data_IF_021828712951
#
_entry.id   IF_021828712951
#
_cell.length_a   1.000
_cell.length_b   1.000
_cell.length_c   1.000
_cell.angle_alpha   90.00
_cell.angle_beta   90.00
_cell.angle_gamma   90.00
#
_symmetry.space_group_name_H-M   'P 1'
#
loop_
_entity.id
_entity.type
_entity.pdbx_description
1 polymer ?
#
# COMPACT_ATOMS: atom_id res chain seq x y z
N UNK A 1 -39.38 70.93 14.61
CA UNK A 1 -37.65 70.62 13.80
C UNK A 1 -37.72 69.26 13.85
N UNK A 2 -37.92 68.59 12.99
CA UNK A 2 -38.09 66.90 12.80
C UNK A 2 -36.68 66.33 12.46
N UNK A 3 -36.69 65.01 13.37
CA UNK A 3 -36.25 64.15 13.17
C UNK A 3 -35.67 62.88 12.31
N UNK A 4 -37.09 63.53 11.26
CA UNK A 4 -37.30 62.29 10.46
C UNK A 4 -36.54 62.18 8.53
N UNK A 5 -35.20 62.92 8.98
CA UNK A 5 -34.89 63.37 7.34
C UNK A 5 -32.97 63.07 7.20
N UNK A 6 -33.31 61.68 8.25
CA UNK A 6 -31.84 61.00 8.06
C UNK A 6 -31.23 59.75 7.97
N UNK A 7 -32.32 59.42 6.77
CA UNK A 7 -32.60 57.62 6.96
C UNK A 7 -32.74 57.41 5.26
N UNK A 8 -32.00 57.54 4.36
CA UNK A 8 -32.20 57.55 3.47
C UNK A 8 -30.79 57.71 2.16
N UNK A 9 -29.62 56.98 2.54
CA UNK A 9 -28.77 56.77 1.41
C UNK A 9 -28.23 55.13 2.63
N UNK A 10 -28.55 54.27 2.96
CA UNK A 10 -27.86 53.05 2.83
C UNK A 10 -27.42 52.35 1.83
N UNK A 11 -26.33 52.05 1.11
CA UNK A 11 -25.80 51.83 -0.28
C UNK A 11 -25.84 50.43 0.47
N UNK A 12 -26.65 49.51 -0.39
CA UNK A 12 -26.82 47.89 0.38
C UNK A 12 -25.43 47.59 -0.78
N UNK A 13 -24.34 47.76 -0.53
CA UNK A 13 -23.11 47.02 -0.39
C UNK A 13 -23.09 45.27 -0.16
N UNK A 14 -24.08 44.84 -1.59
CA UNK A 14 -23.96 43.46 -1.66
C UNK A 14 -22.12 42.67 -1.56
N UNK A 15 -22.09 42.15 0.17
CA UNK A 15 -21.50 41.36 -0.33
C UNK A 15 -21.62 40.35 -0.67
N UNK A 16 -21.09 40.01 -1.99
CA UNK A 16 -20.97 38.35 -2.44
C UNK A 16 -20.22 37.90 -1.85
N UNK A 17 -20.57 36.92 -0.93
CA UNK A 17 -20.28 36.13 -0.04
C UNK A 17 -19.35 34.76 -1.00
N UNK A 18 -18.02 34.84 -1.48
CA UNK A 18 -17.74 33.90 -2.37
C UNK A 18 -17.85 32.34 -0.66
N UNK A 19 -19.15 31.94 -1.15
CA UNK A 19 -18.94 30.44 -0.22
C UNK A 19 -18.15 29.61 -1.42
N UNK A 20 -17.40 29.46 -1.01
CA UNK A 20 -16.39 28.01 -1.83
C UNK A 20 -16.57 27.14 -1.11
N UNK A 21 -18.13 26.55 -1.71
CA UNK A 21 -18.37 25.25 -0.79
C UNK A 21 -17.00 24.46 -1.61
N UNK A 22 -16.22 23.92 -0.29
CA UNK A 22 -15.57 22.85 -1.27
C UNK A 22 -16.34 21.87 -1.59
N UNK A 23 -16.52 21.41 -2.16
CA UNK A 23 -17.70 20.00 -2.71
C UNK A 23 -16.08 19.26 -2.62
N UNK A 24 -16.23 18.71 -1.82
CA UNK A 24 -15.86 16.99 -1.71
C UNK A 24 -15.46 16.50 -2.79
N UNK A 25 -13.99 16.26 -2.98
CA UNK A 25 -13.05 15.95 -4.45
C UNK A 25 -14.05 14.32 -4.52
N UNK A 26 -14.97 14.01 -5.50
CA UNK A 26 -14.90 13.09 -6.12
C UNK A 26 -14.30 12.68 -7.06
N UNK A 27 -14.38 10.90 -6.65
CA UNK A 27 -13.26 10.39 -7.91
C UNK A 27 -14.14 10.64 -9.17
N UNK A 28 -13.31 11.05 -9.98
CA UNK A 28 -13.28 12.08 -11.27
C UNK A 28 -13.61 10.67 -12.38
N UNK A 29 -14.68 10.84 -13.29
CA UNK A 29 -14.36 9.78 -14.00
C UNK A 29 -13.39 10.07 -15.14
N UNK A 30 -12.66 9.14 -16.40
CA UNK A 30 -11.67 9.34 -16.87
C UNK A 30 -11.75 10.32 -17.80
N UNK A 31 -12.95 10.92 -18.69
CA UNK A 31 -12.90 12.32 -19.35
C UNK A 31 -12.88 13.22 -18.89
N UNK A 32 -12.89 13.54 -16.92
CA UNK A 32 -12.94 14.26 -16.03
C UNK A 32 -11.30 14.32 -16.11
N UNK A 33 -10.78 13.16 -15.64
CA UNK A 33 -8.75 13.14 -15.92
C UNK A 33 -8.46 13.23 -16.87
N UNK A 34 -9.04 13.07 -17.72
CA UNK A 34 -8.44 14.05 -19.06
C UNK A 34 -8.44 15.71 -19.54
N UNK A 35 -9.71 15.85 -19.10
CA UNK A 35 -10.09 17.60 -18.87
C UNK A 35 -8.97 18.29 -17.78
N UNK A 36 -8.59 17.37 -16.87
CA UNK A 36 -8.18 18.41 -16.03
C UNK A 36 -6.47 18.03 -15.99
N UNK A 37 -5.85 17.14 -16.54
CA UNK A 37 -5.16 16.23 -16.57
C UNK A 37 -4.26 16.35 -15.63
N UNK A 38 -5.32 15.47 -14.41
CA UNK A 38 -4.19 15.25 -12.92
C UNK A 38 -4.88 13.60 -12.73
N UNK A 39 -4.13 12.81 -12.33
CA UNK A 39 -4.26 11.61 -11.75
C UNK A 39 -4.12 11.48 -10.45
N UNK A 40 -4.98 11.35 -9.65
CA UNK A 40 -4.75 11.71 -8.19
C UNK A 40 -4.65 9.56 -7.76
N UNK A 41 -3.70 9.76 -7.12
CA UNK A 41 -2.96 8.32 -6.60
C UNK A 41 -3.31 8.59 -5.20
N UNK A 42 -3.94 7.81 -4.53
CA UNK A 42 -3.37 7.17 -3.06
C UNK A 42 -2.45 6.10 -2.85
N UNK A 43 -1.51 6.32 -2.31
CA UNK A 43 -0.87 5.42 -1.75
C UNK A 43 -0.52 5.35 -0.12
N UNK A 44 -0.16 4.04 0.30
CA UNK A 44 0.08 4.14 1.75
C UNK A 44 1.08 5.11 2.41
N UNK A 45 1.00 5.64 3.22
CA UNK A 45 2.22 6.62 3.92
C UNK A 45 3.05 5.51 4.56
N UNK A 46 4.67 5.44 5.03
CA UNK A 46 5.44 4.71 5.60
C UNK A 46 5.54 3.15 5.09
N UNK A 47 4.92 2.80 3.47
CA UNK A 47 5.18 1.53 3.12
C UNK A 47 6.08 1.26 2.90
N UNK A 48 7.42 1.09 2.92
CA UNK A 48 8.39 0.37 2.40
C UNK A 48 8.51 -1.54 1.94
N UNK A 49 8.90 -1.58 0.66
CA UNK A 49 8.93 -0.91 -0.52
C UNK A 49 7.89 -0.30 -1.39
N UNK A 50 7.00 -0.15 -0.77
CA UNK A 50 5.36 0.04 -1.68
C UNK A 50 5.66 2.36 -1.83
N UNK A 51 5.83 2.63 -1.03
CA UNK A 51 5.54 3.69 -0.69
C UNK A 51 6.22 4.29 0.59
N UNK A 52 6.60 5.20 0.77
CA UNK A 52 8.08 5.45 2.00
C UNK A 52 8.69 6.77 1.85
N UNK A 53 8.95 7.46 2.50
CA UNK A 53 9.71 9.23 2.09
C UNK A 53 11.22 8.67 2.09
N UNK A 54 11.93 8.34 1.06
CA UNK A 54 13.67 8.74 1.30
C UNK A 54 14.13 9.85 0.73
N UNK A 55 15.33 10.46 2.12
CA UNK A 55 15.54 11.89 2.08
C UNK A 55 14.21 13.39 1.96
N UNK A 56 13.52 12.98 2.12
CA UNK A 56 12.04 13.53 1.87
C UNK A 56 11.15 13.54 0.43
N UNK A 57 11.69 12.65 -0.07
CA UNK A 57 11.63 12.75 -1.48
C UNK A 57 10.22 11.00 -1.16
N UNK A 58 9.00 11.07 -2.19
CA UNK A 58 8.12 10.25 -1.85
C UNK A 58 9.06 9.00 -2.87
N UNK A 59 9.21 8.12 -2.43
CA UNK A 59 9.58 6.87 -3.24
C UNK A 59 9.07 5.46 -3.09
N UNK A 60 9.42 4.31 -3.86
CA UNK A 60 8.65 3.24 -4.19
C UNK A 60 7.65 2.41 -5.14
N UNK A 61 7.78 1.21 -5.24
CA UNK A 61 7.09 0.70 -6.12
C UNK A 61 5.78 1.24 -6.57
N UNK A 62 5.17 1.47 -5.58
CA UNK A 62 3.56 1.82 -5.96
C UNK A 62 3.35 3.37 -6.72
N UNK A 63 4.44 4.15 -5.58
CA UNK A 63 5.01 5.73 -6.38
C UNK A 63 5.43 5.77 -7.94
N UNK A 64 5.93 4.47 -8.71
CA UNK A 64 6.84 4.60 -9.47
C UNK A 64 5.24 3.85 -10.36
N UNK A 65 4.89 2.84 -10.29
CA UNK A 65 3.67 2.73 -11.07
C UNK A 65 2.71 3.62 -11.21
N UNK A 66 2.36 4.26 -10.18
CA UNK A 66 1.21 5.88 -10.40
C UNK A 66 1.69 6.65 -11.19
N UNK A 67 3.09 7.03 -10.97
CA UNK A 67 3.31 7.72 -12.60
C UNK A 67 3.75 7.24 -13.85
N UNK A 68 3.76 5.66 -13.67
CA UNK A 68 3.70 5.15 -15.08
C UNK A 68 1.68 4.79 -15.74
N UNK A 69 0.74 4.99 -14.88
CA UNK A 69 -0.10 5.04 -15.09
C UNK A 69 -0.97 6.38 -15.65
N UNK A 70 -0.42 7.32 -15.01
CA UNK A 70 -1.03 8.69 -15.24
C UNK A 70 -0.14 8.79 -16.39
N UNK A 71 1.18 8.98 -16.83
CA UNK A 71 1.51 8.64 -18.33
C UNK A 71 1.19 8.06 -19.09
N UNK A 72 0.75 6.60 -19.17
CA UNK A 72 -0.08 6.25 -20.11
C UNK A 72 -1.58 6.40 -20.25
N UNK A 73 -1.86 7.27 -19.81
CA UNK A 73 -3.48 8.05 -19.51
C UNK A 73 -3.30 8.99 -20.31
N UNK A 74 -2.10 9.79 -20.16
CA UNK A 74 -1.76 11.04 -20.70
C UNK A 74 -1.64 12.48 -19.87
N UNK A 75 -1.87 12.16 -18.63
CA UNK A 75 -1.68 12.99 -17.43
C UNK A 75 -0.44 12.81 -16.64
N UNK A 76 -0.49 14.28 -16.05
CA UNK A 76 0.45 13.78 -14.97
C UNK A 76 0.18 12.89 -13.22
N UNK A 77 0.83 12.79 -12.49
CA UNK A 77 0.24 12.15 -11.34
C UNK A 77 0.41 13.30 -10.58
N UNK A 78 -0.51 13.16 -9.34
CA UNK A 78 -1.02 13.67 -8.38
C UNK A 78 -0.77 12.68 -6.78
N UNK A 79 0.20 12.06 -6.36
CA UNK A 79 0.59 10.99 -5.41
C UNK A 79 0.25 12.09 -3.85
N UNK A 80 -0.99 10.78 -3.48
CA UNK A 80 -1.26 11.42 -2.09
C UNK A 80 -0.78 9.89 -1.02
N UNK A 81 -0.23 10.28 0.02
CA UNK A 81 0.25 9.57 1.33
C UNK A 81 -1.43 9.42 2.05
N UNK A 82 -1.74 8.03 2.04
CA UNK A 82 -3.06 8.07 3.24
C UNK A 82 -2.18 6.91 4.08
N UNK A 83 -2.62 7.71 5.57
CA UNK A 83 -2.66 6.94 6.53
C UNK A 83 -3.39 5.74 6.94
N UNK A 84 -2.81 4.41 7.13
CA UNK A 84 -3.52 3.57 7.33
C UNK A 84 -4.72 3.57 8.03
N UNK A 85 -6.08 3.43 8.22
CA UNK A 85 -6.97 2.91 9.64
C UNK A 85 -6.68 1.94 10.22
N UNK A 86 -8.29 1.74 10.98
CA UNK A 86 -7.76 0.40 11.82
C UNK A 86 -8.15 -1.13 10.50
N UNK A 87 -8.80 -0.60 9.54
CA UNK A 87 -9.31 -1.85 8.39
C UNK A 87 -8.94 -1.48 7.03
N UNK A 88 -8.77 -2.57 6.32
CA UNK A 88 -8.42 -2.14 4.78
C UNK A 88 -10.04 -1.57 3.84
N UNK A 89 -10.91 -2.18 4.87
CA UNK A 89 -12.39 -1.38 4.05
C UNK A 89 -12.33 0.57 4.82
N UNK A 90 -11.33 0.83 6.22
CA UNK A 90 -11.39 1.83 6.74
C UNK A 90 -10.93 2.81 5.65
N UNK A 91 -9.58 1.93 4.55
CA UNK A 91 -9.33 2.89 4.07
C UNK A 91 -9.49 2.73 2.71
N UNK A 92 -10.13 2.01 1.96
CA UNK A 92 -10.97 2.48 0.95
C UNK A 92 -11.92 3.40 0.94
N UNK A 93 -12.42 3.23 2.34
CA UNK A 93 -13.98 4.85 2.31
C UNK A 93 -12.82 5.63 2.38
N UNK A 94 -11.77 6.16 3.09
CA UNK A 94 -11.15 7.00 3.14
C UNK A 94 -10.15 7.42 1.37
N UNK A 95 -9.55 6.72 1.26
CA UNK A 95 -8.73 6.82 -0.09
C UNK A 95 -9.44 7.22 -0.87
N UNK A 96 -10.72 6.13 -1.27
CA UNK A 96 -11.17 6.25 -3.16
C UNK A 96 -12.41 7.13 -2.89
N UNK A 97 -13.49 6.89 -1.98
CA UNK A 97 -15.07 7.32 -2.30
C UNK A 97 -15.78 8.63 -0.88
N UNK A 98 -14.92 8.26 0.50
CA UNK A 98 -15.86 9.34 1.33
C UNK A 98 -14.17 10.68 1.53
N UNK A 99 -13.03 10.28 1.61
CA UNK A 99 -12.45 11.13 2.43
C UNK A 99 -12.11 10.73 3.39
N UNK A 100 -11.06 10.89 4.15
CA UNK A 100 -10.31 10.49 5.24
C UNK A 100 -10.11 11.48 6.21
N UNK A 101 -9.45 12.02 7.42
CA UNK A 101 -9.19 11.89 8.55
C UNK A 101 -8.18 13.39 8.57
N UNK A 102 -8.25 14.75 8.78
CA UNK A 102 -7.12 15.48 8.54
C UNK A 102 -7.19 15.97 7.14
N UNK A 103 -8.47 15.90 6.20
CA UNK A 103 -8.82 16.48 5.31
C UNK A 103 -8.40 15.92 4.20
N UNK A 104 -7.64 14.17 4.33
CA UNK A 104 -7.57 13.74 3.23
C UNK A 104 -8.89 13.89 2.23
N UNK A 105 -8.55 14.18 1.11
CA UNK A 105 -9.68 13.95 -0.24
C UNK A 105 -9.23 13.00 -1.00
N UNK A 106 -10.49 11.90 -1.17
CA UNK A 106 -10.82 10.92 -2.23
C UNK A 106 -9.52 10.94 -3.26
N UNK A 107 -9.17 9.42 -3.47
CA UNK A 107 -8.17 9.59 -5.00
C UNK A 107 -9.05 8.90 -6.11
N UNK A 108 -8.53 9.23 -7.34
CA UNK A 108 -8.93 8.44 -8.38
C UNK A 108 -9.01 7.42 -8.36
N UNK A 109 -7.81 6.70 -8.27
CA UNK A 109 -7.67 5.11 -8.11
C UNK A 109 -6.83 5.27 -6.51
N UNK A 110 -7.03 3.68 -5.67
CA UNK A 110 -5.89 3.73 -4.44
C UNK A 110 -5.20 2.56 -4.67
N UNK A 111 -3.81 2.16 -4.60
CA UNK A 111 -2.82 1.00 -4.74
C UNK A 111 -2.81 0.53 -3.82
N UNK A 112 -2.34 -0.97 -3.82
CA UNK A 112 -1.70 -1.57 -2.38
C UNK A 112 -2.98 -2.33 -1.87
N UNK A 113 -4.31 -2.78 -2.86
CA UNK A 113 -5.65 -2.76 -2.20
C UNK A 113 -5.50 -4.82 -2.48
N UNK A 114 -5.88 -5.36 -0.96
CA UNK A 114 -6.11 -6.47 -1.51
C UNK A 114 -6.95 -7.38 -2.67
N UNK A 115 -6.84 -8.09 -3.33
CA UNK A 115 -7.63 -8.49 -4.52
C UNK A 115 -8.06 -9.75 -4.08
N UNK A 116 -9.16 -9.31 -3.27
CA UNK A 116 -10.06 -10.87 -2.95
C UNK A 116 -11.23 -10.46 -2.92
N UNK A 117 -12.13 -11.78 -3.66
CA UNK A 117 -13.70 -11.56 -3.69
C UNK A 117 -14.87 -11.34 -2.46
N UNK A 118 -14.01 -11.86 -1.56
CA UNK A 118 -15.26 -11.76 -0.23
C UNK A 118 -15.10 -10.14 -0.02
N UNK A 119 -13.67 -9.79 0.39
CA UNK A 119 -13.34 -8.02 0.09
C UNK A 119 -13.78 -7.48 -0.77
N UNK A 120 -13.76 -7.21 -1.99
CA UNK A 120 -14.58 -6.72 -3.06
C UNK A 120 -16.14 -6.89 -2.73
N UNK A 121 -16.72 -7.92 -2.36
CA UNK A 121 -18.20 -7.89 -2.27
C UNK A 121 -18.71 -7.35 -1.10
N UNK A 122 -18.22 -6.62 0.05
CA UNK A 122 -18.45 -5.91 0.93
C UNK A 122 -17.88 -4.34 0.68
N UNK A 123 -17.34 -4.24 -0.05
CA UNK A 123 -17.40 -3.07 -0.82
C UNK A 123 -17.94 -2.17 -1.76
N UNK A 124 -19.00 -2.40 -2.13
CA UNK A 124 -19.78 -2.09 -3.19
C UNK A 124 -19.71 -0.47 -3.47
N UNK A 125 -19.23 0.47 -2.60
CA UNK A 125 -18.66 1.65 -3.71
C UNK A 125 -17.25 1.81 -4.21
N UNK A 126 -16.79 0.58 -4.19
CA UNK A 126 -15.37 0.79 -4.93
C UNK A 126 -15.64 -0.57 -6.16
N UNK A 127 -14.98 -0.65 -7.17
CA UNK A 127 -14.27 -1.60 -8.36
C UNK A 127 -12.90 -1.65 -7.45
N UNK A 128 -12.32 -3.12 -7.32
CA UNK A 128 -11.47 -3.45 -6.81
C UNK A 128 -10.87 -4.16 -8.51
N UNK A 129 -9.82 -3.86 -8.98
CA UNK A 129 -9.38 -4.14 -10.19
C UNK A 129 -7.75 -4.55 -10.71
N UNK A 130 -7.28 -4.92 -11.84
CA UNK A 130 -5.78 -4.55 -11.84
C UNK A 130 -4.69 -5.48 -11.31
N UNK A 131 -5.25 -6.75 -10.65
CA UNK A 131 -4.29 -7.29 -9.82
C UNK A 131 -3.05 -6.95 -10.51
N UNK A 132 -1.57 -6.38 -10.02
CA UNK A 132 -0.36 -6.37 -9.89
C UNK A 132 0.72 -7.20 -9.79
N UNK A 133 0.85 -7.90 -8.52
CA UNK A 133 1.58 -8.61 -7.82
C UNK A 133 1.28 -9.56 -6.86
N UNK A 134 1.51 -11.00 -6.93
CA UNK A 134 1.49 -11.71 -5.66
C UNK A 134 2.46 -11.60 -4.49
N UNK A 135 1.99 -11.37 -3.03
CA UNK A 135 2.60 -11.71 -2.26
C UNK A 135 2.53 -12.14 -1.30
N UNK A 136 3.69 -13.05 -0.39
CA UNK A 136 3.72 -13.87 0.57
C UNK A 136 4.30 -13.59 1.70
N UNK A 137 3.78 -13.94 3.06
CA UNK A 137 4.92 -14.15 3.92
C UNK A 137 6.02 -15.15 3.72
N UNK A 138 7.58 -14.95 4.34
CA UNK A 138 8.70 -15.66 3.95
C UNK A 138 9.39 -15.32 5.31
N UNK A 139 9.68 -16.27 6.12
CA UNK A 139 11.36 -16.54 6.74
C UNK A 139 12.26 -16.01 6.73
N UNK A 140 13.30 -15.53 6.87
CA UNK A 140 14.87 -15.04 6.59
C UNK A 140 14.96 -15.30 7.63
N UNK A 141 16.90 -15.87 7.90
CA UNK A 141 17.75 -16.03 8.94
C UNK A 141 19.07 -15.42 8.43
N UNK A 142 19.97 -15.45 9.56
CA UNK A 142 21.05 -15.15 9.90
C UNK A 142 21.82 -16.59 9.18
N UNK A 143 22.45 -16.79 8.40
CA UNK A 143 23.35 -18.27 7.36
C UNK A 143 24.01 -19.13 9.01
N UNK A 144 23.88 -20.20 9.10
CA UNK A 144 24.33 -20.93 10.21
C UNK A 144 24.08 -20.84 11.54
N UNK A 145 22.55 -19.48 11.91
CA UNK A 145 22.32 -19.39 13.12
C UNK A 145 20.94 -20.12 12.91
N UNK A 146 19.75 -20.38 11.84
CA UNK A 146 18.80 -21.05 12.14
C UNK A 146 18.79 -21.85 10.48
N UNK A 147 18.48 -23.23 10.16
CA UNK A 147 17.79 -23.94 9.74
C UNK A 147 16.60 -22.83 8.86
N UNK A 148 16.44 -22.61 7.94
CA UNK A 148 15.07 -21.69 7.81
C UNK A 148 14.79 -22.75 7.13
N UNK A 149 14.74 -24.21 6.63
CA UNK A 149 13.81 -25.12 5.99
C UNK A 149 12.86 -26.10 7.18
N UNK A 150 13.89 -26.04 8.23
CA UNK A 150 13.28 -26.86 9.28
C UNK A 150 12.27 -26.21 10.12
N UNK A 151 11.32 -27.35 10.85
CA UNK A 151 9.96 -27.08 11.34
C UNK A 151 10.33 -25.70 12.56
N UNK A 152 9.56 -24.92 12.75
CA UNK A 152 9.38 -23.41 13.14
C UNK A 152 9.92 -23.95 14.78
N UNK A 153 9.23 -24.76 15.35
CA UNK A 153 9.24 -25.16 17.11
C UNK A 153 11.32 -25.30 16.77
N UNK A 154 12.09 -25.52 15.74
CA UNK A 154 13.46 -25.77 16.24
C UNK A 154 13.94 -24.28 15.93
N UNK A 155 13.33 -23.15 16.06
CA UNK A 155 13.65 -21.62 15.80
C UNK A 155 13.85 -21.13 17.31
N UNK A 156 13.47 -22.11 18.37
CA UNK A 156 13.24 -22.04 19.92
C UNK A 156 14.45 -21.51 20.50
N UNK A 157 15.10 -20.24 21.07
CA UNK A 157 15.89 -20.00 21.91
C UNK A 157 16.69 -18.92 20.92
N UNK A 158 15.86 -18.57 19.66
CA UNK A 158 16.71 -18.08 18.80
C UNK A 158 15.69 -16.24 18.40
N UNK A 159 16.19 -15.32 18.56
CA UNK A 159 15.63 -13.93 18.47
C UNK A 159 14.89 -13.96 17.14
N UNK A 160 13.46 -13.82 16.57
CA UNK A 160 12.84 -13.96 15.88
C UNK A 160 12.30 -12.48 15.85
N UNK A 161 12.66 -11.63 14.83
CA UNK A 161 11.96 -10.46 14.48
C UNK A 161 11.18 -9.98 14.14
N UNK A 162 9.65 -9.60 14.47
CA UNK A 162 8.50 -9.01 13.15
C UNK A 162 8.32 -8.28 14.00
N UNK A 163 7.38 -7.85 12.79
CA UNK A 163 6.30 -6.23 12.77
C UNK A 163 5.21 -6.49 13.95
N UNK A 164 5.36 -5.76 15.01
CA UNK A 164 4.11 -5.87 16.11
C UNK A 164 2.80 -5.86 15.60
N UNK A 165 2.02 -6.62 16.22
CA UNK A 165 0.39 -6.75 15.44
C UNK A 165 -0.01 -7.29 14.26
N UNK A 166 1.24 -7.75 13.69
CA UNK A 166 1.05 -8.52 12.62
C UNK A 166 0.30 -9.79 12.60
N UNK A 167 0.04 -10.49 11.23
CA UNK A 167 -0.32 -11.75 10.52
C UNK A 167 1.01 -12.56 11.07
N UNK A 168 2.68 -12.22 10.69
CA UNK A 168 3.96 -12.92 11.25
C UNK A 168 3.78 -12.67 12.75
N UNK A 169 3.14 -11.44 13.45
CA UNK A 169 3.46 -11.63 15.06
C UNK A 169 2.60 -12.89 15.66
N UNK A 170 1.21 -12.61 15.28
CA UNK A 170 0.35 -13.95 15.96
C UNK A 170 0.82 -15.28 15.60
N UNK A 171 1.09 -15.51 14.05
CA UNK A 171 1.83 -16.88 13.74
C UNK A 171 3.01 -17.25 14.82
N UNK A 172 3.97 -16.33 15.38
CA UNK A 172 5.24 -16.91 16.03
C UNK A 172 4.66 -16.72 17.44
N UNK A 173 3.73 -15.82 17.52
CA UNK A 173 3.39 -16.11 19.42
C UNK A 173 1.99 -17.09 19.68
N UNK A 174 1.12 -17.18 18.43
CA UNK A 174 -0.21 -17.89 19.01
C UNK A 174 0.61 -19.62 18.13
N UNK A 175 1.39 -19.94 17.14
CA UNK A 175 1.30 -21.07 16.67
C UNK A 175 2.18 -22.44 17.47
N UNK A 176 2.10 -23.31 17.05
CA UNK A 176 2.74 -24.40 17.65
C UNK A 176 2.75 -24.41 19.65
N UNK A 177 1.43 -23.91 20.31
CA UNK A 177 1.44 -24.10 21.24
C UNK A 177 2.21 -22.59 22.45
N UNK A 178 2.26 -21.91 21.39
CA UNK A 178 3.17 -20.38 21.78
C UNK A 178 4.89 -20.80 22.18
N UNK A 179 5.52 -21.82 21.41
CA UNK A 179 6.53 -22.34 22.31
C UNK A 179 7.94 -21.06 21.83
N UNK A 180 7.19 -20.03 20.74
CA UNK A 180 8.54 -19.27 20.37
C UNK A 180 7.97 -17.62 21.12
N UNK A 181 6.64 -17.33 21.61
CA UNK A 181 6.16 -16.32 21.63
C UNK A 181 7.02 -15.70 22.96
N UNK A 182 8.49 -16.36 23.61
CA UNK A 182 9.63 -15.62 24.27
C UNK A 182 10.81 -15.64 23.40
N UNK A 183 10.46 -15.87 22.27
CA UNK A 183 11.87 -15.44 21.61
C UNK A 183 11.52 -14.19 20.12
N UNK A 184 10.77 -13.96 20.80
CA UNK A 184 9.87 -12.94 19.57
C UNK A 184 10.11 -11.42 19.66
N UNK A 185 11.21 -10.76 18.81
CA UNK A 185 11.25 -9.84 19.00
C UNK A 185 10.56 -8.81 18.08
N UNK A 186 10.10 -7.53 18.78
CA UNK A 186 8.76 -6.99 18.06
C UNK A 186 9.33 -5.47 17.48
N UNK A 187 9.19 -5.21 16.22
CA UNK A 187 9.49 -3.99 15.94
C UNK A 187 8.18 -2.90 15.01
N UNK A 188 8.47 -2.15 14.76
CA UNK A 188 7.21 -0.85 14.30
C UNK A 188 6.46 -1.23 13.11
N UNK A 189 7.65 -2.01 11.82
CA UNK A 189 7.20 -2.22 10.67
C UNK A 189 8.37 -3.73 10.34
N UNK A 190 7.77 -4.13 9.21
CA UNK A 190 7.99 -5.76 8.73
C UNK A 190 10.10 -5.13 8.19
N UNK A 191 10.00 -3.84 7.56
CA UNK A 191 11.10 -3.51 6.94
C UNK A 191 12.29 -3.48 7.99
N UNK A 192 12.03 -3.02 9.02
CA UNK A 192 12.60 -2.64 10.29
C UNK A 192 12.95 -4.28 11.20
N UNK A 193 12.34 -5.22 11.12
CA UNK A 193 12.17 -6.81 11.36
C UNK A 193 12.86 -7.11 10.45
N UNK A 194 13.09 -7.06 9.39
CA UNK A 194 14.50 -7.47 8.38
C UNK A 194 15.71 -6.76 8.90
N UNK A 195 15.90 -5.53 8.64
CA UNK A 195 16.99 -5.00 8.87
C UNK A 195 17.86 -5.11 10.07
N UNK A 196 16.56 -5.52 11.44
CA UNK A 196 17.58 -6.25 12.09
C UNK A 196 18.31 -7.61 12.20
N UNK A 197 18.10 -8.54 10.91
CA UNK A 197 18.90 -9.40 10.63
C UNK A 197 20.20 -8.54 10.41
N UNK A 198 20.27 -7.85 9.45
CA UNK A 198 21.65 -7.38 8.76
C UNK A 198 22.44 -6.49 9.56
N UNK A 199 21.52 -6.00 11.16
CA UNK A 199 22.62 -5.44 12.41
C UNK A 199 22.37 -6.63 12.97
N UNK A 200 22.65 -7.55 13.16
CA UNK A 200 23.14 -8.79 14.36
C UNK A 200 21.98 -8.53 15.40
N UNK A 201 21.21 -7.71 15.03
CA UNK A 201 19.84 -7.39 16.73
C UNK A 201 19.15 -8.82 16.42
N UNK A 202 18.34 -9.80 15.23
CA UNK A 202 17.57 -10.34 15.38
C UNK A 202 18.47 -11.73 14.64
N UNK A 203 18.29 -13.41 14.45
CA UNK A 203 18.75 -14.34 14.56
C UNK A 203 17.64 -15.16 13.00
N UNK A 204 16.69 -14.71 13.12
CA UNK A 204 15.48 -14.86 12.22
C UNK A 204 14.70 -13.95 12.04
N UNK A 205 13.50 -13.29 10.98
CA UNK A 205 12.93 -12.43 10.79
C UNK A 205 11.48 -13.04 9.50
N UNK A 206 10.78 -13.27 9.97
CA UNK A 206 9.21 -12.90 8.75
C UNK A 206 8.77 -12.04 9.01
N UNK A 207 8.62 -11.58 7.61
CA UNK A 207 7.95 -10.51 6.83
C UNK A 207 7.48 -10.86 5.60
N UNK A 208 6.66 -9.56 4.98
CA UNK A 208 6.03 -10.01 3.91
C UNK A 208 7.64 -10.23 2.20
N UNK A 209 7.40 -10.89 1.80
CA UNK A 209 8.21 -11.12 0.71
C UNK A 209 9.10 -9.58 0.29
N UNK A 210 8.49 -8.92 -0.52
CA UNK A 210 8.57 -7.69 -0.60
C UNK A 210 9.76 -6.87 0.44
N UNK A 211 9.28 -7.10 1.45
CA UNK A 211 9.99 -6.03 2.40
C UNK A 211 11.57 -7.17 2.74
N UNK A 212 11.14 -8.30 3.01
CA UNK A 212 12.91 -9.16 2.73
C UNK A 212 13.63 -8.66 1.77
N UNK A 213 12.94 -8.93 0.72
CA UNK A 213 13.79 -8.76 -1.35
C UNK A 213 14.61 -7.19 -0.71
N UNK A 214 13.85 -6.45 -0.52
CA UNK A 214 14.10 -4.78 -0.40
C UNK A 214 15.54 -4.53 0.27
N UNK A 215 15.10 -5.24 1.27
CA UNK A 215 16.14 -4.78 2.74
C UNK A 215 17.19 -5.35 2.10
N UNK A 216 16.83 -7.10 1.31
CA UNK A 216 18.60 -7.53 1.18
C UNK A 216 19.36 -6.74 0.20
N UNK A 217 18.77 -6.32 -0.75
CA UNK A 217 18.74 -5.60 -1.99
C UNK A 217 19.57 -4.36 -1.56
N UNK A 218 19.21 -3.68 -0.94
CA UNK A 218 19.64 -2.19 -0.01
C UNK A 218 20.85 -2.37 0.70
N UNK A 219 20.77 -3.41 1.64
CA UNK A 219 21.84 -3.57 2.18
C UNK A 219 23.68 -4.74 1.65
N UNK A 220 23.12 -5.12 0.76
CA UNK A 220 23.92 -6.18 -0.55
C UNK A 220 23.96 -6.54 1.08
N UNK A 221 23.74 -7.75 1.71
CA UNK A 221 24.04 -8.99 3.06
C UNK A 221 24.11 -9.89 1.97
N UNK A 222 25.00 -10.81 1.84
CA UNK A 222 25.10 -12.10 1.63
C UNK A 222 24.78 -12.94 2.88
N UNK A 223 25.29 -13.01 3.73
CA UNK A 223 24.74 -13.37 4.92
C UNK A 223 23.46 -14.15 5.02
N UNK A 224 22.21 -13.73 4.56
CA UNK A 224 20.99 -14.21 5.12
C UNK A 224 20.52 -15.22 3.67
N UNK A 225 19.91 -16.18 4.16
CA UNK A 225 19.41 -17.12 3.68
C UNK A 225 17.47 -17.28 3.75
N UNK A 226 16.79 -17.46 2.96
CA UNK A 226 15.49 -17.25 3.03
C UNK A 226 14.97 -18.66 2.75
N UNK A 227 13.49 -19.33 3.40
CA UNK A 227 12.98 -20.35 3.32
C UNK A 227 12.52 -20.52 2.15
N UNK A 228 12.48 -21.92 1.76
CA UNK A 228 11.57 -22.53 0.18
C UNK A 228 10.78 -22.49 0.42
N UNK A 229 10.44 -23.51 1.84
CA UNK A 229 9.08 -23.88 2.14
C UNK A 229 8.16 -23.60 2.18
N UNK A 230 6.51 -23.56 1.92
CA UNK A 230 5.84 -23.15 2.86
C UNK A 230 5.84 -23.14 4.73
N UNK A 231 5.84 -22.22 4.83
CA UNK A 231 5.46 -22.51 6.51
C UNK A 231 4.33 -23.39 7.09
N UNK A 232 4.45 -24.21 7.70
CA UNK A 232 3.37 -25.16 8.32
C UNK A 232 2.63 -24.15 9.23
N UNK A 233 1.15 -24.90 9.09
CA UNK A 233 0.41 -24.09 9.76
C UNK A 233 0.01 -22.57 9.56
N UNK A 234 0.79 -22.01 8.29
CA UNK A 234 0.21 -20.36 7.90
C UNK A 234 -0.93 -21.00 6.79
N UNK A 235 -1.82 -20.36 7.24
CA UNK A 235 -3.32 -19.78 6.38
C UNK A 235 -3.35 -19.55 5.23
N UNK A 236 -2.53 -19.47 5.03
CA UNK A 236 -2.02 -17.96 3.39
C UNK A 236 -1.12 -18.62 2.57
N UNK A 237 -1.24 -19.05 1.32
CA UNK A 237 0.21 -19.19 0.19
C UNK A 237 0.72 -17.82 -0.16
N UNK A 238 -0.34 -16.87 0.14
CA UNK A 238 0.02 -15.66 -0.31
C UNK A 238 -1.03 -14.68 -1.03
N UNK A 239 -1.15 -13.34 -1.40
CA UNK A 239 -2.82 -12.63 -1.48
C UNK A 239 -1.91 -12.03 -2.77
N UNK A 240 -2.72 -11.59 -3.82
CA UNK A 240 -2.65 -10.75 -5.03
C UNK A 240 -3.19 -9.27 -4.48
N UNK A 241 -2.48 -8.17 -5.11
CA UNK A 241 -2.31 -6.79 -4.92
C UNK A 241 -2.73 -6.54 -6.11
N UNK A 242 -3.81 -5.55 -5.97
CA UNK A 242 -4.70 -5.10 -6.93
C UNK A 242 -4.74 -3.50 -6.46
N UNK A 243 -5.77 -2.65 -7.18
CA UNK A 243 -6.44 -1.18 -7.16
C UNK A 243 -7.78 -1.75 -6.89
N UNK A 244 -7.70 -0.38 -6.62
CA UNK A 244 -9.35 0.33 -6.10
C UNK A 244 -9.65 1.56 -7.17
N UNK A 245 -10.72 1.71 -7.79
CA UNK A 245 -11.83 3.05 -7.96
C UNK A 245 -12.64 2.87 -7.33
N UNK A 246 -13.36 4.20 -8.03
CA UNK A 246 -14.77 4.38 -7.49
C UNK A 246 -15.73 3.39 -8.31
N UNK A 247 -16.61 3.13 -7.90
CA UNK A 247 -17.80 2.08 -8.68
C UNK A 247 -17.92 2.68 -9.56
N UNK A 248 -18.20 3.94 -9.68
CA UNK A 248 -19.01 4.61 -11.10
C UNK A 248 -18.14 5.23 -12.07
N UNK A 249 -16.52 4.90 -11.35
CA UNK A 249 -15.52 4.81 -12.14
C UNK A 249 -14.89 3.65 -13.17
N UNK A 250 -15.38 3.08 -13.51
CA UNK A 250 -15.15 1.88 -13.91
C UNK A 250 -14.48 1.60 -15.66
N UNK A 251 -15.06 2.92 -16.46
CA UNK A 251 -14.22 3.66 -17.16
C UNK A 251 -12.51 3.86 -17.22
N UNK A 252 -12.42 4.37 -16.28
CA UNK A 252 -10.84 4.63 -15.58
C UNK A 252 -10.32 3.15 -15.14
N UNK A 253 -10.80 2.44 -14.64
CA UNK A 253 -10.45 0.68 -14.09
C UNK A 253 -10.24 0.32 -15.61
N UNK A 254 -11.14 -0.11 -16.37
CA UNK A 254 -10.95 -0.29 -17.67
C UNK A 254 -9.69 -0.02 -18.41
N UNK A 255 -9.24 1.57 -18.54
CA UNK A 255 -8.15 2.31 -18.76
C UNK A 255 -6.51 1.75 -18.53
N UNK A 256 -6.45 1.65 -17.19
CA UNK A 256 -5.87 1.50 -15.69
C UNK A 256 -5.43 -0.18 -16.71
N UNK A 257 -6.05 -1.26 -16.44
CA UNK A 257 -5.97 -2.61 -16.72
C UNK A 257 -5.67 -2.50 -18.37
N UNK A 258 -6.31 -1.58 -19.35
CA UNK A 258 -5.19 -1.83 -20.71
C UNK A 258 -3.90 -1.63 -20.27
N UNK A 259 -3.46 -0.19 -19.90
CA UNK A 259 -1.95 0.48 -19.81
C UNK A 259 -1.19 -0.59 -18.35
N UNK A 260 -1.86 -1.14 -17.65
CA UNK A 260 -1.45 -2.51 -16.78
C UNK A 260 -0.98 -3.51 -17.39
N UNK A 261 -1.90 -4.18 -18.41
CA UNK A 261 -1.47 -5.73 -19.26
C UNK A 261 -0.54 -5.03 -20.38
N UNK A 262 -0.06 -4.12 -21.07
CA UNK A 262 0.86 -3.15 -22.01
C UNK A 262 2.41 -3.64 -21.32
N UNK A 263 2.12 -2.54 -19.71
CA UNK A 263 3.23 -2.48 -18.95
C UNK A 263 3.68 -3.98 -18.96
N UNK A 264 2.60 -5.07 -18.62
CA UNK A 264 3.06 -6.13 -18.40
C UNK A 264 4.03 -6.85 -19.37
N UNK A 265 3.26 -7.10 -20.66
CA UNK A 265 3.39 -7.41 -22.10
C UNK A 265 4.89 -7.00 -22.39
N UNK A 266 5.37 -5.99 -22.29
CA UNK A 266 6.50 -5.31 -22.14
C UNK A 266 7.61 -5.03 -21.13
N UNK A 267 7.14 -5.77 -19.93
CA UNK A 267 8.46 -6.04 -19.14
C UNK A 267 8.30 -4.58 -18.27
N UNK A 268 7.55 -3.36 -18.39
CA UNK A 268 7.64 -1.83 -17.95
C UNK A 268 7.67 -2.18 -15.94
N UNK A 269 6.41 -3.12 -16.29
CA UNK A 269 6.16 -3.49 -14.73
C UNK A 269 6.79 -4.52 -13.57
N UNK A 270 7.77 -5.80 -14.36
CA UNK A 270 8.76 -6.27 -13.91
C UNK A 270 9.88 -4.94 -13.69
N UNK A 271 10.39 -4.33 -14.42
CA UNK A 271 11.43 -3.70 -14.25
C UNK A 271 11.10 -2.60 -12.67
N UNK A 272 9.81 -1.80 -12.94
CA UNK A 272 9.55 -1.52 -11.75
C UNK A 272 9.94 -2.04 -10.23
N UNK A 273 9.46 -3.37 -10.16
CA UNK A 273 9.81 -4.16 -8.77
C UNK A 273 11.13 -4.29 -9.35
N UNK A 274 12.08 -4.57 -10.02
CA UNK A 274 13.10 -4.80 -10.03
C UNK A 274 14.15 -3.75 -9.40
N UNK A 275 13.84 -2.12 -10.17
CA UNK A 275 14.16 -0.98 -9.79
C UNK A 275 14.37 -1.31 -7.97
N UNK A 276 13.69 -1.64 -7.24
CA UNK A 276 13.54 -1.43 -6.05
C UNK A 276 13.92 -2.95 -5.13
N UNK A 277 14.73 -3.64 -5.79
CA UNK A 277 15.30 -5.09 -5.39
C UNK A 277 14.28 -6.14 -5.08
N UNK A 278 13.23 -5.95 -5.60
CA UNK A 278 12.10 -6.86 -5.47
C UNK A 278 11.78 -8.17 -6.68
N UNK A 279 12.36 -8.87 -6.94
CA UNK A 279 11.57 -9.92 -7.85
C UNK A 279 10.05 -10.07 -8.21
N UNK A 280 9.79 -9.55 -8.98
CA UNK A 280 8.16 -9.80 -10.10
C UNK A 280 7.81 -10.80 -10.27
N UNK A 281 6.62 -11.06 -9.27
CA UNK A 281 5.62 -12.31 -9.05
C UNK A 281 4.25 -11.96 -9.58
N UNK A 282 4.07 -12.36 -10.80
CA UNK A 282 2.80 -11.91 -11.39
C UNK A 282 1.40 -12.60 -10.54
N UNK A 283 0.57 -11.68 -10.05
CA UNK A 283 -0.55 -12.22 -9.52
C UNK A 283 -1.48 -13.53 -9.89
N UNK A 284 -2.19 -14.23 -9.18
CA UNK A 284 -2.86 -15.23 -9.95
C UNK A 284 -3.62 -15.42 -10.31
N UNK A 285 -4.47 -14.00 -10.05
CA UNK A 285 -5.44 -13.84 -10.51
C UNK A 285 -5.96 -13.26 -12.22
N UNK A 286 -4.71 -12.89 -12.14
CA UNK A 286 -4.34 -11.88 -13.51
C UNK A 286 -4.18 -13.22 -14.90
N UNK A 287 -4.02 -14.45 -14.48
CA UNK A 287 -4.12 -16.03 -15.54
C UNK A 287 -5.30 -15.83 -16.02
#
# INVERSE_FOLDING_TARGET
MDRRAFLSSAAAAALVGYISGGQAAKAAPLGKIRELGVLRVAVYKDNRPWSWRKDGKLTGIDVDLAQALAKGLGVRADIAELVADESADDDLRNGVWKGGLLGFQPADIMLHVPFDRTFAARNDQVAIIAPYYRESFQFAAVKGEIDVNAPPTQYRGKRLAVEIDSIPDFYLIGTFGGILARDVVHFPGGTEAVTALTDGRADGALASRAQIEAVLHDSGATNIVRRTNPLPAFTSAGWDIGMAVKENSRNLGDAVETILADMTKTGALKAIFESHGVAYAPAVAAG
#
